data_IF_682082575302
#
_entry.id   IF_682082575302
#
_cell.length_a   1.000
_cell.length_b   1.000
_cell.length_c   1.000
_cell.angle_alpha   90.00
_cell.angle_beta   90.00
_cell.angle_gamma   90.00
#
_symmetry.space_group_name_H-M   'P 1'
#
loop_
_entity.id
_entity.type
_entity.pdbx_description
1 polymer ?
#
# COMPACT_ATOMS: atom_id res chain seq x y z
N UNK A 1 4.14 11.63 -1.42
CA UNK A 1 3.54 12.39 -2.81
C UNK A 1 1.68 11.98 -2.42
N UNK A 2 0.77 12.94 -2.32
CA UNK A 2 -0.46 12.91 -1.82
C UNK A 2 -1.40 12.80 -3.40
N UNK A 3 -2.33 12.10 -3.70
CA UNK A 3 -3.25 12.08 -4.74
C UNK A 3 -4.11 12.35 -4.26
N UNK A 4 -4.70 13.62 -4.50
CA UNK A 4 -5.79 13.95 -4.27
C UNK A 4 -7.49 13.07 -4.61
N UNK A 5 -7.08 12.94 -5.79
CA UNK A 5 -8.04 12.42 -6.75
C UNK A 5 -8.27 10.65 -6.48
N UNK A 6 -7.78 9.69 -6.11
CA UNK A 6 -7.58 8.49 -5.48
C UNK A 6 -8.03 8.78 -3.73
N UNK A 7 -7.84 9.71 -3.46
CA UNK A 7 -7.64 10.08 -1.48
C UNK A 7 -6.33 9.06 -1.20
N UNK A 8 -5.06 8.67 -1.26
CA UNK A 8 -4.61 7.91 -1.30
C UNK A 8 -2.65 8.91 -0.91
N UNK A 9 -1.94 8.41 0.34
CA UNK A 9 -0.21 9.15 0.27
C UNK A 9 0.13 7.57 0.29
N UNK A 10 1.38 8.12 -0.65
CA UNK A 10 2.21 7.40 -0.87
C UNK A 10 3.50 7.61 -0.62
N UNK A 11 4.46 6.82 -0.34
CA UNK A 11 5.77 7.62 0.79
C UNK A 11 6.71 6.45 0.11
N UNK A 12 7.37 7.28 -0.43
CA UNK A 12 8.92 6.45 -1.17
C UNK A 12 9.74 6.64 0.09
N UNK A 13 10.36 5.07 0.38
CA UNK A 13 11.94 4.99 0.98
C UNK A 13 12.39 4.10 0.09
N UNK A 14 14.29 4.15 0.46
CA UNK A 14 15.38 3.62 0.35
C UNK A 14 15.19 1.83 0.70
N UNK A 15 14.31 1.41 -0.19
CA UNK A 15 13.71 -0.08 -0.04
C UNK A 15 12.94 -0.30 -0.17
N UNK A 16 11.68 0.39 -0.80
CA UNK A 16 10.36 0.37 -1.10
C UNK A 16 9.14 1.81 -1.33
N UNK A 17 8.23 1.03 -0.70
CA UNK A 17 7.09 2.04 -1.15
C UNK A 17 5.83 2.06 -0.19
N UNK A 18 5.31 2.91 0.72
CA UNK A 18 4.18 2.60 1.49
C UNK A 18 3.27 2.83 0.64
N UNK A 19 2.07 2.69 0.96
CA UNK A 19 0.64 3.15 0.49
C UNK A 19 -0.16 2.78 1.59
N UNK A 20 -0.67 4.54 1.95
CA UNK A 20 -1.78 4.90 3.08
C UNK A 20 -3.11 4.99 2.00
N UNK A 21 -4.15 4.02 2.37
CA UNK A 21 -5.19 3.79 1.30
C UNK A 21 -6.59 3.84 2.74
N UNK A 22 -7.23 5.20 2.04
CA UNK A 22 -8.47 5.31 3.25
C UNK A 22 -9.45 4.55 2.72
N UNK A 23 -9.46 3.80 1.55
CA UNK A 23 -10.53 2.78 0.72
C UNK A 23 -10.12 1.42 0.83
N UNK A 24 -11.43 0.91 2.21
CA UNK A 24 -10.79 -0.50 2.23
C UNK A 24 -10.93 -1.94 1.19
N UNK A 25 -11.80 -1.19 0.39
CA UNK A 25 -12.17 -2.40 -0.66
C UNK A 25 -10.73 -2.81 -1.80
N UNK A 26 -10.61 -0.83 -2.12
CA UNK A 26 -9.55 -0.68 -2.67
C UNK A 26 -7.96 -1.44 -2.25
N UNK A 27 -7.80 -0.99 -1.16
CA UNK A 27 -6.76 -1.27 0.04
C UNK A 27 -6.18 -3.21 -0.26
N UNK A 28 -7.98 -3.91 0.02
CA UNK A 28 -7.33 -5.28 -0.20
C UNK A 28 -7.64 -5.96 -1.67
N UNK A 29 -8.03 -5.49 -2.95
CA UNK A 29 -7.89 -5.17 -3.86
C UNK A 29 -5.95 -5.31 -4.06
N UNK A 30 -5.63 -4.34 -3.44
CA UNK A 30 -3.98 -3.98 -4.39
C UNK A 30 -3.41 -5.35 -3.32
N UNK A 31 -3.60 -5.50 -1.62
CA UNK A 31 -3.04 -6.75 -0.68
C UNK A 31 -3.02 -7.48 -1.60
N UNK A 32 -4.63 -8.14 -2.33
CA UNK A 32 -4.76 -9.64 -3.28
C UNK A 32 -3.72 -9.44 -4.77
N UNK A 33 -3.51 -8.27 -5.05
CA UNK A 33 -2.96 -8.35 -6.08
C UNK A 33 -1.64 -8.26 -5.98
N UNK A 34 -0.89 -7.94 -4.94
CA UNK A 34 0.61 -7.60 -5.05
C UNK A 34 1.03 -8.81 -3.98
N UNK A 35 -0.05 -10.51 -2.90
CA UNK A 35 0.44 -11.25 -2.32
C UNK A 35 1.57 -11.38 -2.40
N UNK A 36 2.16 -11.64 -3.34
CA UNK A 36 3.61 -12.39 -3.50
C UNK A 36 4.80 -11.22 -3.52
N UNK A 37 4.23 -10.54 -3.40
CA UNK A 37 5.52 -8.80 -3.16
C UNK A 37 5.67 -8.67 -2.12
N UNK A 38 4.14 -8.73 -1.40
CA UNK A 38 4.10 -7.73 0.47
C UNK A 38 5.45 -9.16 0.90
N UNK A 39 6.10 -8.14 2.06
CA UNK A 39 6.63 -8.55 3.26
C UNK A 39 5.84 -10.16 3.97
N UNK A 40 6.81 -11.03 4.13
CA UNK A 40 6.26 -12.12 4.58
C UNK A 40 6.37 -11.85 6.40
N UNK A 41 6.43 -10.83 6.40
CA UNK A 41 6.23 -10.23 8.48
C UNK A 41 4.55 -10.09 8.90
N UNK A 42 4.30 -10.77 9.44
CA UNK A 42 3.34 -10.87 10.39
C UNK A 42 2.47 -9.53 10.90
N UNK A 43 3.62 -8.65 11.28
CA UNK A 43 3.26 -7.21 11.31
C UNK A 43 2.75 -6.42 10.14
N UNK A 44 3.34 -6.73 9.24
CA UNK A 44 3.06 -5.72 7.51
C UNK A 44 3.93 -4.56 7.80
N UNK A 45 5.01 -4.64 8.14
CA UNK A 45 5.64 -3.46 8.70
C UNK A 45 7.22 -4.26 8.07
#
# INVERSE_FOLDING_TARGET
MISFEQNIIIAPYDGGIDFIIFNDAKRNELINKYKDWLSPRADGL
#
